data_IF_421343490390
#
_entry.id   IF_421343490390
#
_cell.length_a   1.000
_cell.length_b   1.000
_cell.length_c   1.000
_cell.angle_alpha   90.00
_cell.angle_beta   90.00
_cell.angle_gamma   90.00
#
_symmetry.space_group_name_H-M   'P 1'
#
loop_
_entity.id
_entity.type
_entity.pdbx_description
1 polymer ?
#
# COMPACT_ATOMS: atom_id res chain seq x y z
N UNK A 1 -23.35 -1.69 62.80
CA UNK A 1 -22.23 -0.45 62.85
C UNK A 1 -21.67 -0.79 61.23
N UNK A 2 -22.18 0.15 60.35
CA UNK A 2 -21.51 -0.33 58.88
C UNK A 2 -20.12 0.35 58.77
N UNK A 3 -18.47 -0.05 58.29
CA UNK A 3 -17.64 0.03 58.70
C UNK A 3 -16.70 0.53 57.52
N UNK A 4 -17.69 0.54 56.54
CA UNK A 4 -16.89 1.22 55.51
C UNK A 4 -17.64 2.44 54.70
N UNK A 5 -17.32 3.81 55.47
CA UNK A 5 -17.52 5.13 54.50
C UNK A 5 -16.34 5.26 53.29
N UNK A 6 -16.38 4.64 52.42
CA UNK A 6 -15.22 4.45 51.54
C UNK A 6 -14.95 6.97 51.83
N UNK A 7 -14.21 7.23 52.18
CA UNK A 7 -13.47 8.84 51.75
C UNK A 7 -13.41 9.11 50.76
N UNK A 8 -13.86 10.69 50.14
CA UNK A 8 -13.78 11.00 49.05
C UNK A 8 -12.59 11.03 48.59
N UNK A 9 -11.15 11.05 49.07
CA UNK A 9 -9.77 10.90 48.51
C UNK A 9 -9.60 9.63 48.00
N UNK A 10 -10.11 8.42 48.53
CA UNK A 10 -10.11 7.28 48.09
C UNK A 10 -10.68 7.06 46.32
N UNK A 11 -11.78 7.85 46.25
CA UNK A 11 -12.07 7.92 44.91
C UNK A 11 -11.39 8.61 44.00
N UNK A 12 -10.77 9.80 44.47
CA UNK A 12 -10.22 10.52 43.89
C UNK A 12 -8.56 9.92 43.77
N UNK A 13 -8.00 9.27 44.21
CA UNK A 13 -6.85 8.07 44.17
C UNK A 13 -7.04 6.90 43.14
N UNK A 14 -8.16 6.41 43.30
CA UNK A 14 -8.55 5.39 42.08
C UNK A 14 -8.90 6.26 40.83
N UNK A 15 -8.94 7.50 40.44
CA UNK A 15 -9.93 7.89 39.23
C UNK A 15 -8.42 8.40 39.16
N UNK A 16 -7.14 8.78 40.09
CA UNK A 16 -5.86 9.33 39.55
C UNK A 16 -4.84 7.72 38.98
N UNK A 17 -5.13 7.00 39.42
CA UNK A 17 -4.84 5.08 39.21
C UNK A 17 -5.61 5.03 37.30
N UNK A 18 -6.83 5.45 37.38
CA UNK A 18 -7.57 4.80 35.98
C UNK A 18 -6.90 5.78 34.78
N UNK A 19 -6.41 6.83 35.50
CA UNK A 19 -5.55 7.69 34.16
C UNK A 19 -4.25 7.52 33.46
N UNK A 20 -3.49 6.82 34.53
CA UNK A 20 -2.17 6.10 33.98
C UNK A 20 -2.31 5.41 33.38
N UNK A 21 -3.87 4.63 32.88
CA UNK A 21 -3.55 3.31 31.90
C UNK A 21 -3.34 3.76 30.88
N UNK A 22 -3.92 5.52 29.92
CA UNK A 22 -3.85 5.97 28.88
C UNK A 22 -2.44 6.45 28.43
N UNK A 23 -1.42 6.34 29.07
CA UNK A 23 -0.52 6.75 27.92
C UNK A 23 0.36 5.49 27.16
N UNK A 24 -0.13 5.46 26.29
CA UNK A 24 -0.09 4.80 24.88
C UNK A 24 1.24 4.47 24.20
N UNK A 25 0.83 3.49 23.76
CA UNK A 25 2.29 2.29 23.11
C UNK A 25 2.66 3.11 22.03
N UNK A 26 3.47 3.88 22.13
CA UNK A 26 4.41 4.63 21.02
C UNK A 26 5.50 3.90 20.79
N UNK A 27 5.59 3.94 19.05
CA UNK A 27 6.65 3.23 18.39
C UNK A 27 7.97 4.00 17.99
N UNK A 28 8.54 3.62 18.97
CA UNK A 28 10.01 4.34 18.30
C UNK A 28 10.87 3.46 17.56
N UNK A 29 11.81 3.92 16.93
CA UNK A 29 13.02 3.13 15.96
C UNK A 29 13.75 4.25 15.43
N UNK A 30 15.39 3.93 15.94
CA UNK A 30 16.28 4.01 15.26
C UNK A 30 17.20 3.40 14.74
N UNK A 31 18.05 3.87 13.85
CA UNK A 31 18.87 2.92 13.60
C UNK A 31 20.08 3.65 12.22
N UNK A 32 20.77 3.19 11.25
CA UNK A 32 21.60 3.24 10.32
C UNK A 32 21.35 2.66 9.41
N UNK A 33 20.97 2.93 8.13
CA UNK A 33 21.22 2.31 7.01
C UNK A 33 22.27 2.35 6.13
N UNK A 34 22.90 0.86 5.84
CA UNK A 34 24.13 0.73 4.76
C UNK A 34 23.73 -0.31 3.82
N UNK A 35 24.92 -0.18 2.90
CA UNK A 35 25.07 -1.31 1.69
C UNK A 35 25.83 -2.60 2.46
N UNK A 36 25.66 -3.64 1.54
CA UNK A 36 26.92 -4.27 1.20
C UNK A 36 28.72 -4.33 1.84
N UNK A 37 28.72 -3.11 1.07
CA UNK A 37 29.79 -2.66 1.10
C UNK A 37 30.29 -1.94 2.35
N UNK A 38 29.54 -1.47 3.84
CA UNK A 38 29.26 -0.50 4.40
C UNK A 38 29.42 0.77 4.29
N UNK A 39 29.24 1.06 3.09
CA UNK A 39 28.85 3.01 3.23
C UNK A 39 27.22 2.94 3.52
N UNK A 40 26.93 4.14 3.65
CA UNK A 40 25.55 4.53 4.18
C UNK A 40 24.71 5.29 3.36
N UNK A 41 23.48 4.45 3.52
CA UNK A 41 22.68 5.18 2.58
C UNK A 41 22.14 6.23 2.70
N UNK A 42 22.00 7.75 2.21
CA UNK A 42 21.56 8.19 2.33
C UNK A 42 20.46 8.24 1.34
N UNK A 43 18.90 9.14 1.54
CA UNK A 43 18.01 9.53 0.99
C UNK A 43 16.82 8.04 0.73
N UNK A 44 17.11 7.06 1.99
CA UNK A 44 16.41 6.05 1.49
C UNK A 44 15.06 5.95 2.20
N UNK A 45 13.99 5.37 1.82
CA UNK A 45 12.66 5.58 2.13
C UNK A 45 12.85 4.37 3.65
N UNK A 46 12.30 4.75 4.46
CA UNK A 46 12.09 3.90 6.01
C UNK A 46 10.55 4.33 6.57
N UNK A 47 9.49 3.24 6.26
CA UNK A 47 8.14 3.14 6.26
C UNK A 47 7.47 2.29 7.79
N UNK A 48 6.91 2.24 7.68
CA UNK A 48 5.79 1.55 8.48
C UNK A 48 4.79 0.81 7.31
N UNK A 49 5.06 -0.49 7.17
CA UNK A 49 4.03 -0.68 6.51
C UNK A 49 2.41 -0.83 6.43
N UNK A 50 1.59 -0.56 5.33
CA UNK A 50 -0.11 -0.11 5.53
C UNK A 50 -0.32 0.80 6.61
N UNK A 51 0.99 2.15 6.63
CA UNK A 51 0.79 3.03 7.39
C UNK A 51 1.26 4.44 6.38
N UNK A 52 0.63 5.64 6.46
CA UNK A 52 1.39 7.03 6.06
C UNK A 52 2.87 6.97 6.40
N UNK A 53 2.82 6.76 8.49
CA UNK A 53 3.72 7.20 8.89
C UNK A 53 5.35 6.85 7.92
N UNK A 54 6.06 7.17 7.47
CA UNK A 54 7.49 7.26 7.45
C UNK A 54 8.59 7.88 7.85
N UNK A 55 9.68 8.28 7.60
CA UNK A 55 10.87 9.29 7.57
C UNK A 55 11.87 8.83 6.27
N UNK A 56 12.54 9.58 5.90
CA UNK A 56 13.93 9.50 5.18
C UNK A 56 15.17 9.37 5.86
N UNK A 57 16.26 8.68 5.49
CA UNK A 57 17.30 8.57 5.88
C UNK A 57 18.32 9.87 5.86
N UNK A 58 19.01 10.34 6.85
CA UNK A 58 19.88 11.15 6.37
C UNK A 58 21.39 11.30 5.42
N UNK A 59 22.02 12.14 5.29
CA UNK A 59 23.61 11.98 4.45
C UNK A 59 24.28 10.89 4.80
N UNK A 60 24.43 10.39 6.45
CA UNK A 60 24.91 9.72 7.21
C UNK A 60 23.93 8.59 7.26
N UNK A 61 22.98 8.17 6.32
CA UNK A 61 22.66 7.16 6.43
C UNK A 61 21.70 6.51 8.45
N UNK A 62 21.29 7.45 8.97
CA UNK A 62 20.80 7.73 10.27
C UNK A 62 19.30 7.89 9.96
N UNK A 63 18.33 7.90 10.21
CA UNK A 63 17.09 7.75 10.62
C UNK A 63 16.14 7.45 12.03
N UNK A 64 15.19 8.09 12.32
CA UNK A 64 14.15 8.30 13.36
C UNK A 64 13.06 8.61 12.37
N UNK A 65 11.94 7.30 13.21
CA UNK A 65 10.56 7.14 12.68
C UNK A 65 9.80 6.93 14.44
N UNK A 66 8.90 7.86 15.00
CA UNK A 66 8.31 7.60 15.92
C UNK A 66 6.71 7.62 15.40
N UNK A 67 5.79 6.54 15.94
CA UNK A 67 4.53 6.30 15.95
C UNK A 67 3.77 6.08 17.49
N UNK A 68 2.17 6.38 17.13
CA UNK A 68 1.37 6.62 18.31
C UNK A 68 0.60 5.14 18.07
N UNK A 69 0.68 4.29 17.18
CA UNK A 69 0.63 2.84 16.61
C UNK A 69 1.85 2.29 17.42
N UNK A 70 1.34 0.41 17.35
CA UNK A 70 2.29 -0.23 17.45
C UNK A 70 2.60 -1.04 15.85
N UNK A 71 3.35 -1.04 15.61
CA UNK A 71 4.42 -1.42 14.66
C UNK A 71 5.05 -2.81 14.56
N UNK A 72 4.32 -4.14 14.16
CA UNK A 72 5.82 -4.99 13.91
C UNK A 72 6.56 -5.08 13.45
N UNK A 73 6.35 -3.96 11.94
CA UNK A 73 7.50 -4.44 11.06
C UNK A 73 7.48 -2.98 10.33
N UNK A 74 8.84 -3.39 9.90
CA UNK A 74 9.86 -1.62 9.06
C UNK A 74 10.11 -1.96 7.92
N UNK A 75 9.73 -1.23 6.41
CA UNK A 75 10.00 -1.35 5.57
C UNK A 75 11.03 -0.29 4.77
N UNK A 76 12.00 -0.45 4.69
CA UNK A 76 13.32 0.06 3.83
C UNK A 76 13.72 -0.07 2.72
N UNK A 77 13.36 0.90 1.65
CA UNK A 77 13.72 0.85 0.06
C UNK A 77 14.17 1.96 0.03
N UNK A 78 15.18 1.69 -1.37
CA UNK A 78 16.03 2.63 -1.94
C UNK A 78 15.82 2.44 -3.44
N UNK A 79 16.46 3.27 -4.40
CA UNK A 79 16.46 2.88 -5.76
C UNK A 79 17.67 2.20 -5.91
N UNK A 80 17.48 1.43 -6.67
CA UNK A 80 18.49 0.46 -6.73
C UNK A 80 18.81 -0.84 -6.18
N UNK A 81 18.05 -0.63 -4.84
CA UNK A 81 17.84 -2.11 -3.59
C UNK A 81 16.73 -2.56 -3.60
N UNK A 82 16.98 -3.94 -3.19
CA UNK A 82 15.87 -5.06 -2.67
C UNK A 82 15.70 -4.02 -1.88
N UNK A 83 14.49 -3.89 -1.11
CA UNK A 83 13.68 -3.66 0.00
C UNK A 83 13.45 -4.52 1.10
N UNK A 84 14.19 -4.16 2.15
CA UNK A 84 14.14 -5.23 3.27
C UNK A 84 13.06 -4.70 4.16
N UNK A 85 12.16 -6.09 4.84
CA UNK A 85 11.08 -5.57 5.58
C UNK A 85 11.87 -6.31 6.98
N UNK A 86 12.05 -5.70 7.87
CA UNK A 86 12.55 -5.98 9.21
C UNK A 86 11.47 -5.98 10.19
N UNK A 87 11.43 -7.05 10.88
CA UNK A 87 10.86 -7.62 12.12
C UNK A 87 11.18 -6.48 13.12
N UNK A 88 10.02 -5.79 13.72
CA UNK A 88 9.77 -5.14 15.48
C UNK A 88 10.10 -5.89 16.54
N UNK A 89 11.00 -6.19 17.17
CA UNK A 89 11.00 -7.30 18.84
C UNK A 89 9.93 -6.19 19.52
N UNK A 90 9.99 -4.92 19.82
CA UNK A 90 9.85 -3.91 20.89
C UNK A 90 9.30 -3.13 20.27
N UNK A 91 8.53 -2.29 21.23
CA UNK A 91 7.86 -1.06 20.58
C UNK A 91 8.68 0.23 20.59
N UNK A 92 10.08 -0.23 21.52
CA UNK A 92 11.04 0.74 21.26
C UNK A 92 12.26 0.33 20.49
N UNK A 93 12.94 0.13 19.44
CA UNK A 93 13.82 -0.50 18.97
C UNK A 93 15.01 0.77 18.70
N UNK A 94 16.44 1.05 19.27
CA UNK A 94 16.65 2.04 18.68
C UNK A 94 18.46 1.63 18.53
N UNK A 95 18.57 2.01 17.49
CA UNK A 95 20.22 1.84 16.81
C UNK A 95 20.05 0.68 16.37
N UNK A 96 19.32 0.08 15.49
CA UNK A 96 19.37 -0.83 14.37
C UNK A 96 20.32 -0.84 13.30
N UNK A 97 20.67 -1.67 12.82
CA UNK A 97 21.98 -1.58 11.50
C UNK A 97 21.16 -2.51 10.60
N UNK A 98 20.83 -1.82 9.35
CA UNK A 98 20.32 -2.51 8.30
C UNK A 98 20.87 -2.28 6.68
N UNK A 99 21.09 -3.71 6.51
CA UNK A 99 22.02 -3.51 5.10
C UNK A 99 21.36 -3.66 4.35
N UNK A 100 21.11 -2.98 3.21
CA UNK A 100 20.38 -2.71 1.70
C UNK A 100 21.60 -4.01 1.10
N UNK A 101 21.08 -4.67 0.37
CA UNK A 101 21.47 -5.40 -0.88
C UNK A 101 21.49 -4.77 -2.39
N UNK A 102 22.28 -4.54 -3.50
CA UNK A 102 21.83 -4.08 -4.51
C UNK A 102 20.95 -5.02 -5.05
N UNK A 103 19.49 -4.07 -5.82
CA UNK A 103 19.05 -5.05 -6.92
C UNK A 103 19.62 -5.15 -8.32
N UNK A 104 20.16 -6.27 -8.65
CA UNK A 104 20.25 -6.29 -9.83
C UNK A 104 19.31 -6.84 -10.95
N UNK A 105 18.09 -5.97 -10.87
CA UNK A 105 16.93 -6.38 -11.67
C UNK A 105 17.35 -5.35 -13.05
N UNK A 106 17.07 -6.86 -13.50
CA UNK A 106 17.20 -5.88 -15.29
C UNK A 106 15.89 -5.75 -15.18
N UNK A 107 15.50 -4.29 -15.84
CA UNK A 107 14.41 -4.20 -16.38
C UNK A 107 14.75 -4.16 -17.82
N UNK A 108 13.65 -4.84 -18.21
CA UNK A 108 12.87 -5.69 -19.56
C UNK A 108 13.30 -3.70 -20.39
N UNK A 109 13.62 -3.95 -21.15
CA UNK A 109 13.95 -2.43 -22.05
C UNK A 109 12.60 -2.49 -22.70
N UNK A 110 11.64 -1.43 -22.79
CA UNK A 110 10.80 -1.08 -23.03
C UNK A 110 11.04 -0.55 -24.60
N UNK A 111 11.74 -1.41 -25.75
CA UNK A 111 11.98 -1.06 -27.21
C UNK A 111 10.46 -0.64 -27.93
N UNK A 112 10.62 0.88 -27.94
CA UNK A 112 9.79 0.93 -28.73
C UNK A 112 9.86 0.43 -30.58
N UNK A 113 8.80 -0.23 -31.05
CA UNK A 113 9.01 -0.65 -32.33
C UNK A 113 8.44 0.85 -32.97
N UNK A 114 9.15 1.79 -33.47
CA UNK A 114 9.07 2.65 -34.31
C UNK A 114 9.62 2.54 -35.95
N UNK A 115 8.39 1.63 -36.61
CA UNK A 115 8.31 1.07 -37.93
C UNK A 115 6.88 0.65 -38.01
N UNK A 116 6.74 0.19 -39.14
CA UNK A 116 5.32 -0.51 -40.04
C UNK A 116 5.74 -2.23 -39.62
N UNK A 117 5.34 -2.84 -38.67
CA UNK A 117 5.42 -3.86 -38.57
C UNK A 117 4.73 -4.74 -39.12
N UNK A 118 5.72 -5.82 -39.61
CA UNK A 118 4.89 -6.65 -40.59
C UNK A 118 3.77 -7.76 -39.89
N UNK A 119 2.76 -7.96 -40.69
CA UNK A 119 1.43 -8.28 -40.39
C UNK A 119 1.30 -9.78 -39.45
N UNK A 120 2.72 -10.64 -39.33
CA UNK A 120 2.82 -11.58 -39.22
C UNK A 120 2.73 -12.05 -37.62
N UNK A 121 3.47 -11.25 -37.34
CA UNK A 121 3.81 -11.27 -35.73
C UNK A 121 3.20 -9.92 -35.04
N UNK A 122 2.05 -10.04 -35.01
CA UNK A 122 2.16 -8.28 -34.41
C UNK A 122 1.05 -9.29 -33.09
N UNK A 123 1.01 -8.43 -31.62
CA UNK A 123 0.69 -9.59 -30.63
C UNK A 123 -0.88 -8.50 -30.30
N UNK A 124 -1.38 -7.89 -31.02
CA UNK A 124 -2.45 -7.20 -30.89
C UNK A 124 -3.39 -8.13 -31.80
N UNK A 125 -2.98 -9.10 -32.86
CA UNK A 125 -3.93 -10.05 -33.49
C UNK A 125 -4.32 -11.22 -32.80
N UNK A 126 -3.37 -11.40 -31.32
CA UNK A 126 -4.31 -12.12 -30.37
C UNK A 126 -4.91 -11.69 -29.26
N UNK A 127 -4.87 -10.69 -29.02
CA UNK A 127 -6.17 -9.54 -28.47
C UNK A 127 -6.93 -9.87 -29.27
N UNK A 128 -7.15 -9.27 -30.20
CA UNK A 128 -8.02 -9.14 -30.93
C UNK A 128 -9.25 -10.61 -31.18
N UNK A 129 -8.03 -11.78 -31.56
CA UNK A 129 -8.78 -13.21 -31.36
C UNK A 129 -9.50 -13.45 -30.17
N UNK A 130 -9.15 -13.06 -28.93
CA UNK A 130 -9.22 -13.44 -27.91
C UNK A 130 -10.86 -12.71 -27.61
N UNK A 131 -11.19 -11.16 -28.02
CA UNK A 131 -12.19 -10.28 -27.70
C UNK A 131 -13.16 -11.04 -28.84
N UNK A 132 -12.93 -11.54 -30.02
CA UNK A 132 -13.97 -11.76 -31.00
C UNK A 132 -14.07 -13.06 -30.11
N UNK A 133 -13.64 -14.30 -29.60
CA UNK A 133 -13.98 -15.24 -28.85
C UNK A 133 -14.87 -15.24 -27.87
N UNK A 134 -14.91 -14.18 -26.95
CA UNK A 134 -15.42 -13.93 -26.16
C UNK A 134 -17.02 -12.88 -26.41
N UNK A 135 -16.84 -11.97 -27.98
CA UNK A 135 -18.31 -11.74 -28.66
C UNK A 135 -19.64 -12.29 -28.02
N UNK A 136 -19.13 -13.41 -28.57
CA UNK A 136 -20.27 -14.77 -28.71
C UNK A 136 -21.45 -14.06 -27.27
N UNK A 137 -20.43 -14.22 -26.57
CA UNK A 137 -21.22 -14.84 -24.40
C UNK A 137 -21.91 -13.42 -24.18
N UNK A 138 -21.12 -11.75 -24.91
CA UNK A 138 -21.43 -10.64 -23.99
C UNK A 138 -21.99 -9.97 -25.21
N UNK A 139 -22.71 -10.59 -26.32
CA UNK A 139 -23.51 -9.93 -27.29
C UNK A 139 -25.01 -9.90 -26.68
N UNK A 140 -25.24 -8.22 -27.61
CA UNK A 140 -26.84 -7.63 -27.38
C UNK A 140 -28.40 -8.52 -27.64
N UNK A 141 -27.82 -10.03 -27.89
CA UNK A 141 -28.72 -11.13 -27.94
C UNK A 141 -29.27 -11.18 -26.75
N UNK A 142 -28.69 -11.75 -24.96
CA UNK A 142 -29.14 -11.83 -23.77
C UNK A 142 -30.15 -10.54 -22.86
N UNK A 143 -30.59 -9.39 -23.98
CA UNK A 143 -31.54 -8.15 -23.42
C UNK A 143 -32.60 -8.42 -23.32
N UNK A 144 -33.20 -10.17 -24.45
CA UNK A 144 -34.83 -9.94 -24.83
C UNK A 144 -34.79 -11.26 -23.75
N UNK A 145 -33.94 -12.27 -22.92
CA UNK A 145 -34.12 -13.35 -22.22
C UNK A 145 -34.07 -13.14 -20.66
N UNK A 146 -34.14 -11.75 -20.63
CA UNK A 146 -34.51 -11.06 -19.12
C UNK A 146 -35.49 -11.04 -18.73
N UNK A 147 -36.26 -11.62 -17.82
CA UNK A 147 -37.30 -11.43 -17.59
C UNK A 147 -37.88 -9.74 -16.97
N UNK A 148 -38.52 -9.47 -17.73
CA UNK A 148 -39.05 -8.22 -17.66
C UNK A 148 -38.73 -6.96 -18.69
N UNK A 149 -37.61 -7.26 -19.80
CA UNK A 149 -37.14 -6.67 -20.21
C UNK A 149 -38.35 -6.49 -21.62
N UNK A 150 -38.50 -4.77 -21.80
CA UNK A 150 -39.30 -4.20 -23.15
C UNK A 150 -38.98 -4.48 -24.21
N UNK A 151 -39.34 -4.84 -25.33
CA UNK A 151 -39.01 -4.12 -26.57
C UNK A 151 -39.09 -3.10 -27.23
N UNK A 152 -38.01 -2.60 -28.07
CA UNK A 152 -37.56 -1.13 -27.97
C UNK A 152 -38.49 -0.96 -29.55
N UNK A 153 -39.55 -0.32 -29.86
CA UNK A 153 -40.17 -0.32 -31.17
C UNK A 153 -39.64 0.97 -31.73
N UNK A 154 -39.12 1.12 -32.44
CA UNK A 154 -38.86 2.64 -33.28
C UNK A 154 -40.05 2.56 -34.28
N UNK A 155 -40.95 2.97 -34.12
CA UNK A 155 -42.55 2.93 -34.60
C UNK A 155 -43.21 4.70 -34.09
N UNK A 156 -42.09 5.74 -34.09
CA UNK A 156 -42.52 7.15 -33.91
C UNK A 156 -42.58 7.72 -34.99
N UNK A 157 -43.60 7.72 -36.21
CA UNK A 157 -43.89 9.26 -36.37
C UNK A 157 -43.39 10.42 -36.54
N UNK A 158 -41.95 10.75 -36.70
CA UNK A 158 -41.31 12.18 -36.49
C UNK A 158 -41.86 12.87 -37.69
N UNK A 159 -43.07 13.90 -37.68
CA UNK A 159 -43.62 14.64 -38.66
C UNK A 159 -42.30 15.64 -38.67
N UNK A 160 -41.84 16.17 -39.42
CA UNK A 160 -41.47 17.77 -39.44
C UNK A 160 -42.23 18.40 -40.93
N UNK A 161 -43.20 19.05 -40.68
CA UNK A 161 -43.50 20.29 -41.95
C UNK A 161 -42.67 21.19 -41.93
N UNK A 162 -42.13 21.59 -42.93
CA UNK A 162 -41.22 22.61 -44.04
C UNK A 162 -41.87 23.59 -43.75
#
# INVERSE_FOLDING_TARGET
>A
MNPFKPTMKKYILFLLWLTGMVLQAQTKVSGNVKDTDGFPIAFANVLFPGSTIGTITNDDGSFYVASDQTYTQLSVSFIGFKTVLLVLDKGSNYGLEIVLEAAAEQLQSVTLVSGKQSKKNNPAIDILRKIWAKKRSNGLGNYLDVPGARPFSITGSFGFGF
#
